data_IF_825616157825
#
_entry.id   IF_825616157825
#
_cell.length_a   1.000
_cell.length_b   1.000
_cell.length_c   1.000
_cell.angle_alpha   90.00
_cell.angle_beta   90.00
_cell.angle_gamma   90.00
#
_symmetry.space_group_name_H-M   'P 1'
#
loop_
_entity.id
_entity.type
_entity.pdbx_description
1 polymer ?
#
# COMPACT_ATOMS: atom_id res chain seq x y z
N UNK A 1 4.83 1.05 22.10
CA UNK A 1 5.82 -0.13 21.33
C UNK A 1 4.98 -0.83 20.52
N UNK A 2 5.26 -0.88 19.32
CA UNK A 2 4.29 -1.72 18.70
C UNK A 2 4.59 -2.98 18.02
N UNK A 3 3.68 -3.81 18.05
CA UNK A 3 3.74 -5.34 17.51
C UNK A 3 3.27 -5.68 16.30
N UNK A 4 3.81 -6.94 15.52
CA UNK A 4 3.15 -7.44 14.41
C UNK A 4 1.96 -8.26 14.75
N UNK A 5 0.82 -8.22 14.92
CA UNK A 5 -0.33 -8.74 15.35
C UNK A 5 -0.72 -9.51 14.11
N UNK A 6 -0.38 -9.46 12.59
CA UNK A 6 -0.76 -10.37 11.86
C UNK A 6 0.21 -10.45 10.58
N UNK A 7 0.64 -11.47 10.42
CA UNK A 7 1.16 -11.49 8.44
C UNK A 7 0.53 -12.89 7.68
N UNK A 8 0.52 -12.10 6.52
CA UNK A 8 -0.19 -12.56 5.34
C UNK A 8 0.51 -12.81 4.30
N UNK A 9 0.73 -13.67 3.05
CA UNK A 9 1.18 -13.12 2.09
C UNK A 9 -0.17 -12.89 0.73
N UNK A 10 -0.85 -12.81 1.24
CA UNK A 10 -2.11 -11.76 0.53
C UNK A 10 -2.77 -10.76 1.22
N UNK A 11 -3.36 -9.76 -0.05
CA UNK A 11 -3.89 -8.54 0.31
C UNK A 11 -5.84 -9.21 1.41
N UNK A 12 -5.80 -10.51 1.08
CA UNK A 12 -6.80 -10.84 1.41
C UNK A 12 -6.94 -11.39 2.92
N UNK A 13 -6.02 -12.13 3.53
CA UNK A 13 -5.62 -12.56 4.67
C UNK A 13 -5.12 -11.46 5.52
N UNK A 14 -4.56 -10.10 4.61
CA UNK A 14 -4.28 -9.32 6.14
C UNK A 14 -5.85 -8.68 6.23
N UNK A 15 -6.09 -8.36 4.86
CA UNK A 15 -8.07 -7.96 5.33
C UNK A 15 -8.53 -8.27 6.39
N UNK A 16 -8.61 -10.03 6.54
CA UNK A 16 -9.23 -10.60 7.42
C UNK A 16 -9.05 -10.34 8.71
N UNK A 17 -7.67 -9.78 9.20
CA UNK A 17 -6.83 -9.52 9.92
C UNK A 17 -8.06 -8.41 10.99
N UNK A 18 -7.84 -7.72 9.91
CA UNK A 18 -8.38 -6.21 9.86
C UNK A 18 -9.27 -6.19 10.36
N UNK A 19 -10.38 -6.85 9.78
CA UNK A 19 -12.06 -7.22 9.59
C UNK A 19 -12.17 -7.33 10.80
N UNK A 20 -12.09 -8.66 11.58
CA UNK A 20 -11.39 -9.45 12.45
C UNK A 20 -11.46 -8.81 13.67
N UNK A 21 -10.47 -7.13 13.56
CA UNK A 21 -10.53 -6.13 14.96
C UNK A 21 -8.93 -6.60 15.04
N UNK A 22 -8.24 -7.27 14.86
CA UNK A 22 -6.97 -8.15 15.58
C UNK A 22 -5.31 -7.07 14.97
N UNK A 23 -5.76 -6.47 13.90
CA UNK A 23 -4.56 -5.45 13.62
C UNK A 23 -5.24 -4.42 12.80
N UNK A 24 -4.40 -3.76 12.64
CA UNK A 24 -4.05 -2.22 12.20
C UNK A 24 -3.53 -2.13 10.74
N UNK A 25 -3.73 -1.92 9.48
CA UNK A 25 -3.00 -1.63 8.63
C UNK A 25 -2.87 -0.61 7.95
N UNK A 26 -1.15 -0.02 7.09
CA UNK A 26 -1.58 0.99 6.48
C UNK A 26 -1.70 0.59 5.39
N UNK A 27 -2.81 1.61 4.39
CA UNK A 27 -3.12 1.43 3.00
C UNK A 27 -3.48 2.76 2.58
N UNK A 28 -3.70 2.94 1.65
CA UNK A 28 -4.57 4.08 0.65
C UNK A 28 -5.83 4.64 1.03
N UNK A 29 -5.89 5.44 0.67
CA UNK A 29 -7.72 6.00 1.07
C UNK A 29 -8.58 4.90 0.43
N UNK A 30 -8.19 4.40 -1.15
CA UNK A 30 -9.02 3.93 -1.76
C UNK A 30 -9.39 2.18 -1.35
N UNK A 31 -8.37 1.74 0.24
CA UNK A 31 -8.70 1.04 0.86
C UNK A 31 -10.19 0.78 2.15
N UNK A 32 -10.30 2.29 2.20
CA UNK A 32 -11.87 2.38 3.26
C UNK A 32 -12.56 2.34 2.90
N UNK A 33 -13.34 0.80 2.59
CA UNK A 33 -14.36 0.70 2.11
C UNK A 33 -14.39 -1.10 2.43
N UNK A 34 -15.62 -1.30 2.37
CA UNK A 34 -16.29 -2.58 2.84
C UNK A 34 -15.90 -2.70 4.65
N UNK A 35 -16.71 -2.51 4.87
CA UNK A 35 -16.27 -2.34 7.06
C UNK A 35 -15.01 -2.12 7.29
N UNK A 36 -13.97 -1.32 6.71
CA UNK A 36 -12.73 -0.84 6.66
C UNK A 36 -12.65 0.56 7.28
N UNK A 37 -12.90 1.00 7.93
CA UNK A 37 -12.57 2.62 8.30
C UNK A 37 -11.11 3.04 8.90
N UNK A 38 -10.86 3.94 8.50
CA UNK A 38 -9.45 5.04 8.59
C UNK A 38 -9.27 4.69 10.66
N UNK A 39 -8.25 4.36 11.19
CA UNK A 39 -7.88 4.72 12.58
C UNK A 39 -8.47 5.95 13.15
N UNK A 40 -8.87 5.74 14.31
CA UNK A 40 -9.08 7.62 14.89
C UNK A 40 -7.42 7.58 15.55
N UNK A 41 -7.21 8.93 14.93
CA UNK A 41 -6.33 10.20 15.97
C UNK A 41 -5.62 9.69 17.20
N UNK A 42 -6.86 9.66 17.93
CA UNK A 42 -6.63 9.22 19.13
C UNK A 42 -5.79 8.23 20.05
N UNK A 43 -5.27 7.48 18.63
CA UNK A 43 -5.12 5.70 19.12
C UNK A 43 -3.66 6.40 19.34
N UNK A 44 -2.63 7.65 18.99
CA UNK A 44 -1.82 8.04 19.17
C UNK A 44 -0.74 6.98 18.16
N UNK A 45 -1.23 6.89 16.83
CA UNK A 45 -0.30 5.85 15.79
C UNK A 45 0.82 6.84 15.42
N UNK A 46 2.13 5.95 15.09
CA UNK A 46 3.27 6.83 14.84
C UNK A 46 2.87 7.61 13.08
N UNK A 47 3.78 8.28 13.16
CA UNK A 47 3.60 8.84 11.70
C UNK A 47 4.17 7.41 10.50
N UNK A 48 3.67 7.70 9.60
CA UNK A 48 4.34 6.91 8.79
C UNK A 48 4.66 7.80 7.15
N UNK A 49 6.08 6.98 6.95
CA UNK A 49 6.37 7.53 5.68
C UNK A 49 5.71 7.49 4.38
N UNK A 50 5.53 8.51 3.31
CA UNK A 50 4.81 8.21 2.24
C UNK A 50 5.53 6.24 1.50
N UNK A 51 4.07 6.35 1.23
CA UNK A 51 4.46 5.10 0.42
C UNK A 51 5.25 5.49 -1.13
N UNK A 52 6.53 4.73 -1.16
CA UNK A 52 7.16 4.30 -2.01
C UNK A 52 6.78 3.42 -3.34
N UNK A 53 7.09 3.31 -4.57
CA UNK A 53 6.54 1.92 -5.58
C UNK A 53 7.59 2.63 -6.66
N UNK A 54 8.38 1.06 -6.79
CA UNK A 54 9.41 1.23 -7.78
C UNK A 54 9.22 0.38 -9.09
N UNK A 55 9.19 0.38 -10.18
CA UNK A 55 9.15 -0.68 -11.13
C UNK A 55 10.53 -0.60 -11.97
N UNK A 56 10.39 -2.13 -12.81
CA UNK A 56 11.34 -2.39 -12.65
C UNK A 56 11.43 -3.14 -14.17
N UNK A 57 12.14 -2.75 -14.76
CA UNK A 57 11.88 -2.85 -16.55
C UNK A 57 13.23 -4.03 -16.47
N UNK A 58 13.13 -5.30 -17.32
CA UNK A 58 13.96 -6.49 -17.83
C UNK A 58 15.30 -5.61 -18.16
N UNK A 59 16.43 -5.78 -18.66
CA UNK A 59 17.25 -5.41 -19.29
C UNK A 59 16.76 -6.26 -21.22
N UNK A 60 17.16 -5.11 -21.37
CA UNK A 60 16.52 -5.72 -22.74
C UNK A 60 14.97 -5.86 -23.30
N UNK A 61 13.95 -4.97 -21.70
CA UNK A 61 12.70 -5.13 -22.49
C UNK A 61 12.31 -3.93 -23.93
N UNK A 62 11.42 -4.75 -24.70
CA UNK A 62 11.12 -4.29 -25.97
C UNK A 62 10.65 -2.89 -25.95
N UNK A 63 9.92 -2.00 -27.05
CA UNK A 63 9.86 -0.78 -27.13
C UNK A 63 8.68 -0.58 -26.20
N UNK A 64 7.81 -1.14 -26.45
CA UNK A 64 6.28 -1.05 -25.51
C UNK A 64 6.34 -1.20 -24.20
N UNK A 65 7.41 -2.39 -23.43
CA UNK A 65 7.53 -1.97 -22.10
C UNK A 65 8.43 -1.07 -21.83
N UNK A 66 9.42 -0.17 -22.61
CA UNK A 66 10.28 0.91 -21.99
C UNK A 66 9.17 1.82 -21.77
N UNK A 67 8.68 1.75 -22.76
CA UNK A 67 7.23 3.41 -23.11
C UNK A 67 6.27 3.69 -21.90
N UNK A 68 5.99 2.00 -21.64
CA UNK A 68 4.92 1.56 -20.31
C UNK A 68 5.35 2.30 -19.53
N UNK A 69 6.93 1.82 -19.12
CA UNK A 69 7.76 1.73 -18.12
C UNK A 69 7.84 3.54 -17.15
N UNK A 70 8.24 4.16 -18.96
CA UNK A 70 8.13 5.52 -18.74
C UNK A 70 6.78 6.47 -18.28
N UNK A 71 5.68 5.94 -19.07
CA UNK A 71 4.11 6.63 -19.20
C UNK A 71 3.87 6.32 -17.16
N UNK A 72 4.35 5.36 -16.28
CA UNK A 72 4.02 4.49 -15.24
C UNK A 72 4.73 5.80 -14.12
N UNK A 73 6.40 5.92 -14.67
CA UNK A 73 7.14 6.46 -14.05
C UNK A 73 7.17 8.17 -13.89
N UNK A 74 6.41 8.57 -14.55
CA UNK A 74 5.93 10.07 -14.92
C UNK A 74 4.87 10.50 -14.29
N UNK A 75 4.16 9.38 -14.40
CA UNK A 75 2.60 9.55 -13.83
C UNK A 75 2.65 9.16 -11.88
N UNK A 76 3.74 8.30 -11.45
CA UNK A 76 3.73 7.46 -10.14
C UNK A 76 4.40 8.93 -9.26
N UNK A 77 5.16 9.56 -10.15
CA UNK A 77 5.25 11.29 -9.20
C UNK A 77 4.43 11.87 -9.16
N UNK A 78 3.34 12.02 -9.62
CA UNK A 78 2.27 12.67 -9.29
C UNK A 78 1.31 12.40 -8.35
N UNK A 79 1.92 12.38 -7.17
CA UNK A 79 0.87 12.28 -5.65
C UNK A 79 1.85 13.12 -4.47
N UNK A 80 0.99 14.59 -4.62
CA UNK A 80 1.17 15.39 -3.55
C UNK A 80 -0.41 15.31 -3.01
#
# INVERSE_FOLDING_TARGET
RYRIAAGSASLAGLRTAVNAGVALTLRTARFAHSGIVEAPRQLGLPQVPLAEFAIRLRAGADGSAADLATLLSANLALSG
#
